data_IF_815997784096
#
_entry.id   IF_815997784096
#
_cell.length_a   1.000
_cell.length_b   1.000
_cell.length_c   1.000
_cell.angle_alpha   90.00
_cell.angle_beta   90.00
_cell.angle_gamma   90.00
#
_symmetry.space_group_name_H-M   'P 1'
#
loop_
_entity.id
_entity.type
_entity.pdbx_description
1 polymer ?
#
# COMPACT_ATOMS: atom_id res chain seq x y z
N UNK A 1 32.16 6.43 0.60
CA UNK A 1 30.63 6.82 1.11
C UNK A 1 31.43 8.40 1.77
N UNK A 2 30.58 9.44 0.81
CA UNK A 2 30.97 10.81 1.00
C UNK A 2 29.99 11.51 2.36
N UNK A 3 30.60 12.22 3.14
CA UNK A 3 29.73 12.41 4.33
C UNK A 3 29.17 13.98 3.82
N UNK A 4 27.25 14.18 4.11
CA UNK A 4 27.04 15.17 3.45
C UNK A 4 25.34 14.85 2.92
N UNK A 5 24.87 13.98 2.76
CA UNK A 5 23.78 13.43 2.45
C UNK A 5 22.92 13.00 3.38
N UNK A 6 21.76 13.98 4.29
CA UNK A 6 21.15 13.38 4.93
C UNK A 6 20.39 12.66 4.37
N UNK A 7 19.73 11.59 4.77
CA UNK A 7 18.88 10.87 3.98
C UNK A 7 17.65 11.16 4.13
N UNK A 8 16.68 11.74 2.91
CA UNK A 8 15.28 12.04 3.23
C UNK A 8 14.30 11.19 3.86
N UNK A 9 14.75 9.94 3.81
CA UNK A 9 14.56 8.56 4.71
C UNK A 9 14.55 8.20 5.25
N UNK A 10 15.01 8.32 7.35
CA UNK A 10 15.43 7.56 8.44
C UNK A 10 15.44 6.00 8.29
N UNK A 11 16.19 5.78 8.85
CA UNK A 11 16.43 4.02 8.82
C UNK A 11 15.07 3.26 9.49
N UNK A 12 14.41 3.45 10.83
CA UNK A 12 13.28 3.93 11.40
C UNK A 12 11.87 3.67 9.97
N UNK A 13 11.94 5.06 9.59
CA UNK A 13 11.05 5.03 8.77
C UNK A 13 10.90 4.07 7.65
N UNK A 14 12.10 3.50 7.02
CA UNK A 14 12.38 2.31 5.93
C UNK A 14 11.76 0.77 6.28
N UNK A 15 12.01 0.67 8.14
CA UNK A 15 11.28 -0.38 8.55
C UNK A 15 9.51 -0.37 8.59
N UNK A 16 9.42 1.20 9.12
CA UNK A 16 7.47 1.12 9.18
C UNK A 16 6.88 1.02 7.39
N UNK A 17 7.89 1.94 6.79
CA UNK A 17 6.84 1.61 5.37
C UNK A 17 7.17 0.27 4.78
N UNK A 18 7.94 -0.56 4.84
CA UNK A 18 8.11 -2.18 4.38
C UNK A 18 7.07 -3.04 5.01
N UNK A 19 7.21 -2.44 6.58
CA UNK A 19 6.20 -3.60 7.45
C UNK A 19 4.67 -3.25 6.75
N UNK A 20 4.37 -1.47 5.97
CA UNK A 20 2.98 -1.66 5.52
C UNK A 20 2.68 -1.98 3.97
N UNK A 21 3.61 -1.73 3.72
CA UNK A 21 3.64 -2.41 2.04
C UNK A 21 3.50 -3.47 2.21
N UNK A 22 4.14 -4.26 3.09
CA UNK A 22 4.01 -5.84 3.00
C UNK A 22 2.37 -6.42 3.79
N UNK A 23 2.06 -5.46 4.90
CA UNK A 23 0.51 -5.79 4.88
C UNK A 23 -0.19 -5.15 4.00
N UNK A 24 0.32 -3.95 3.02
CA UNK A 24 -0.52 -3.80 1.67
C UNK A 24 -0.44 -4.84 0.79
N UNK A 25 0.37 -5.61 0.53
CA UNK A 25 0.47 -6.95 -0.42
C UNK A 25 -0.18 -8.59 0.06
N UNK A 26 -0.22 -8.24 1.36
CA UNK A 26 -1.22 -9.38 2.12
C UNK A 26 -2.26 -9.05 1.82
N UNK A 27 -3.16 -7.55 2.08
CA UNK A 27 -4.55 -7.81 1.46
C UNK A 27 -4.62 -7.29 0.10
N UNK A 28 -3.69 -7.41 -0.64
CA UNK A 28 -3.99 -7.45 -2.32
C UNK A 28 -4.06 -9.07 -3.23
N UNK A 29 -3.20 -9.78 -1.94
CA UNK A 29 -3.49 -11.18 -1.94
C UNK A 29 -5.07 -11.36 -1.67
N UNK A 30 -5.40 -11.20 -0.67
CA UNK A 30 -6.53 -11.65 0.11
C UNK A 30 -7.66 -11.28 -1.06
N UNK A 31 -7.75 -9.80 -1.49
CA UNK A 31 -8.42 -9.23 -2.26
C UNK A 31 -8.62 -10.72 -3.92
N UNK A 32 -7.49 -10.82 -4.22
CA UNK A 32 -7.32 -11.66 -5.21
C UNK A 32 -7.69 -13.18 -5.29
N UNK A 33 -7.77 -13.83 -3.89
CA UNK A 33 -8.79 -14.85 -3.36
C UNK A 33 -10.00 -14.81 -2.89
N UNK A 34 -10.31 -13.54 -3.17
CA UNK A 34 -11.93 -13.03 -2.52
C UNK A 34 -12.29 -13.10 -4.05
N UNK A 35 -11.81 -12.00 -4.94
CA UNK A 35 -12.12 -12.30 -6.88
C UNK A 35 -12.20 -13.56 -7.40
N UNK A 36 -11.09 -14.79 -6.98
CA UNK A 36 -11.60 -15.97 -7.75
C UNK A 36 -12.30 -16.46 -6.88
N UNK A 37 -13.13 -16.59 -5.38
CA UNK A 37 -13.62 -16.62 -5.13
C UNK A 37 -15.45 -16.33 -5.79
N UNK A 38 -15.37 -15.17 -5.91
CA UNK A 38 -16.50 -14.18 -6.36
C UNK A 38 -16.84 -14.96 -8.19
N UNK A 39 -15.76 -15.26 -8.72
CA UNK A 39 -16.14 -15.55 -9.90
C UNK A 39 -16.60 -16.93 -9.82
N UNK A 40 -16.15 -17.70 -9.29
CA UNK A 40 -17.67 -18.84 -8.82
C UNK A 40 -18.67 -19.10 -8.42
N UNK A 41 -19.09 -18.05 -8.29
CA UNK A 41 -20.54 -17.46 -7.99
C UNK A 41 -21.14 -16.27 -8.58
N UNK A 42 -21.39 -16.62 -9.91
CA UNK A 42 -22.08 -15.95 -10.90
C UNK A 42 -22.12 -14.22 -10.76
N UNK A 43 -21.27 -13.66 -9.84
CA UNK A 43 -21.12 -12.63 -9.70
C UNK A 43 -19.67 -11.70 -10.64
N UNK A 44 -19.62 -11.96 -11.86
CA UNK A 44 -18.67 -12.01 -12.92
C UNK A 44 -18.00 -10.32 -12.73
N UNK A 45 -18.64 -9.41 -12.41
CA UNK A 45 -18.55 -7.77 -12.65
C UNK A 45 -17.72 -7.38 -11.38
N UNK A 46 -18.33 -7.96 -10.13
CA UNK A 46 -17.58 -7.96 -8.78
C UNK A 46 -16.78 -8.84 -8.70
N UNK A 47 -15.92 -10.04 -9.09
CA UNK A 47 -15.31 -10.75 -9.19
C UNK A 47 -13.78 -10.02 -10.04
N UNK A 48 -14.04 -9.57 -11.90
CA UNK A 48 -13.20 -8.60 -12.39
C UNK A 48 -12.72 -7.15 -11.45
N UNK A 49 -13.97 -7.04 -10.70
CA UNK A 49 -13.51 -5.34 -10.18
C UNK A 49 -12.34 -5.72 -8.81
N UNK A 50 -12.40 -6.62 -8.38
CA UNK A 50 -11.50 -7.26 -6.95
C UNK A 50 -10.48 -7.59 -7.70
N UNK A 51 -10.35 -7.71 -9.10
CA UNK A 51 -9.17 -8.74 -9.10
C UNK A 51 -8.40 -7.44 -9.83
N UNK A 52 -8.79 -6.91 -10.83
CA UNK A 52 -8.02 -5.83 -10.95
C UNK A 52 -7.60 -4.35 -9.69
N UNK A 53 -8.77 -4.31 -8.80
CA UNK A 53 -7.93 -3.69 -7.52
C UNK A 53 -7.21 -4.62 -7.03
N UNK A 54 -6.76 -5.76 -6.84
CA UNK A 54 -5.88 -6.37 -6.03
C UNK A 54 -5.03 -6.62 -7.26
N UNK A 55 -4.85 -6.61 -8.39
CA UNK A 55 -3.81 -6.23 -9.52
C UNK A 55 -2.70 -5.16 -8.77
N UNK A 56 -3.74 -3.95 -8.94
CA UNK A 56 -3.23 -2.68 -9.14
C UNK A 56 -2.44 -2.59 -7.77
N UNK A 57 -2.87 -2.67 -6.81
CA UNK A 57 -2.50 -2.39 -5.14
C UNK A 57 -1.13 -3.21 -5.16
N UNK A 58 -0.88 -4.39 -5.79
CA UNK A 58 0.32 -5.20 -5.74
C UNK A 58 1.11 -4.64 -6.44
N UNK A 59 1.03 -4.18 -8.11
CA UNK A 59 2.02 -3.81 -8.49
C UNK A 59 2.66 -2.27 -8.10
N UNK A 60 1.48 -1.46 -7.43
CA UNK A 60 2.12 -0.51 -6.89
C UNK A 60 2.80 -0.52 -5.48
N UNK A 61 2.24 -1.22 -5.01
CA UNK A 61 2.89 -1.73 -3.49
C UNK A 61 4.37 -2.54 -3.64
N UNK A 62 4.85 -3.10 -5.18
CA UNK A 62 5.91 -3.90 -5.07
C UNK A 62 6.46 -3.04 -5.47
N UNK A 63 6.17 -2.21 -6.67
CA UNK A 63 7.01 -0.76 -7.25
C UNK A 63 7.40 0.14 -5.89
N UNK A 64 6.34 0.28 -5.21
CA UNK A 64 7.16 0.84 -3.75
C UNK A 64 8.16 0.47 -3.24
N UNK A 65 8.47 -1.02 -2.68
CA UNK A 65 9.40 -1.62 -2.04
C UNK A 65 10.23 -1.70 -2.85
N UNK A 66 10.12 -2.46 -4.27
CA UNK A 66 11.50 -1.67 -4.89
C UNK A 66 12.13 -0.87 -5.45
N UNK A 67 11.22 0.61 -4.76
CA UNK A 67 11.79 2.07 -5.22
C UNK A 67 12.60 2.62 -3.55
N UNK A 68 12.17 1.85 -2.54
CA UNK A 68 12.85 1.84 -1.08
C UNK A 68 13.97 2.10 -0.47
N UNK A 69 14.63 0.84 -1.86
CA UNK A 69 16.40 1.04 -1.41
C UNK A 69 16.49 2.44 -1.71
N UNK A 70 16.82 2.57 -2.90
CA UNK A 70 16.99 4.07 -3.55
C UNK A 70 16.88 5.46 -2.39
N UNK A 71 16.02 5.38 -1.61
CA UNK A 71 15.59 6.69 -0.86
C UNK A 71 15.25 8.26 -0.96
N UNK A 72 14.66 7.77 -2.15
CA UNK A 72 14.74 9.33 -3.29
C UNK A 72 12.83 9.51 -2.82
N UNK A 73 12.95 10.63 -3.36
CA UNK A 73 11.95 11.71 -3.71
C UNK A 73 10.50 10.80 -4.11
N UNK A 74 11.31 9.96 -5.16
CA UNK A 74 10.52 8.86 -6.04
C UNK A 74 9.72 7.85 -5.12
N UNK A 75 10.60 7.30 -4.26
CA UNK A 75 10.10 6.42 -3.12
C UNK A 75 8.63 6.83 -2.28
N UNK A 76 8.93 8.51 -1.74
CA UNK A 76 7.74 8.69 -1.28
C UNK A 76 6.98 9.48 -1.82
N UNK A 77 7.07 9.82 -3.09
CA UNK A 77 5.83 9.59 -4.14
C UNK A 77 4.99 8.26 -4.23
N UNK A 78 5.87 7.44 -3.91
CA UNK A 78 5.05 6.54 -4.25
C UNK A 78 4.52 5.72 -3.55
N UNK A 79 5.33 5.24 -2.09
CA UNK A 79 4.63 5.65 -0.62
C UNK A 79 3.57 6.13 -0.41
N UNK A 80 2.96 7.34 -0.91
CA UNK A 80 2.28 8.41 -0.91
C UNK A 80 0.77 8.06 -2.03
N UNK A 81 1.58 7.57 -2.93
CA UNK A 81 0.49 7.23 -4.45
C UNK A 81 -0.37 5.31 -3.50
N UNK A 82 0.44 4.74 -3.22
CA UNK A 82 0.09 3.75 -2.33
C UNK A 82 -1.36 3.63 -1.71
N UNK A 83 -0.77 5.04 -0.40
CA UNK A 83 -1.65 5.18 0.87
C UNK A 83 -3.21 5.77 0.33
N UNK A 84 -2.53 6.48 -0.58
CA UNK A 84 -3.85 7.36 -1.34
C UNK A 84 -4.82 6.27 -2.00
N UNK A 85 -4.57 5.04 -2.78
CA UNK A 85 -4.61 4.20 -3.47
C UNK A 85 -5.25 3.21 -2.80
N UNK A 86 -4.69 2.43 -1.51
CA UNK A 86 -5.35 1.80 -0.59
C UNK A 86 -6.62 2.31 -0.02
N UNK A 87 -7.02 3.81 -0.28
CA UNK A 87 -7.77 4.82 0.13
C UNK A 87 -9.14 4.61 -0.26
N UNK A 88 -9.03 4.63 -1.89
CA UNK A 88 -9.43 5.00 -2.85
C UNK A 88 -10.26 3.53 -3.13
N UNK A 89 -9.04 2.30 -2.86
CA UNK A 89 -9.72 1.05 -3.26
C UNK A 89 -10.47 0.67 -2.02
N UNK A 90 -10.17 0.92 -0.63
CA UNK A 90 -11.20 0.54 0.08
C UNK A 90 -12.62 0.51 -0.15
N UNK A 91 -13.23 1.31 -1.01
CA UNK A 91 -14.55 2.04 -1.10
C UNK A 91 -15.22 0.65 -2.00
N UNK A 92 -14.95 -0.05 -3.21
CA UNK A 92 -15.46 -1.19 -3.57
C UNK A 92 -15.23 -2.65 -2.83
N UNK A 93 -13.93 -2.20 -2.22
CA UNK A 93 -13.53 -3.74 -1.13
C UNK A 93 -14.27 -3.74 0.28
N UNK A 94 -15.46 -2.38 0.80
CA UNK A 94 -16.04 -2.09 1.85
C UNK A 94 -17.05 -3.22 2.32
N UNK A 95 -17.62 -4.12 1.22
CA UNK A 95 -18.38 -5.38 1.51
C UNK A 95 -17.85 -6.02 1.95
N UNK A 96 -16.33 -6.34 2.11
CA UNK A 96 -14.82 -7.27 2.64
C UNK A 96 -14.68 -6.62 3.77
N UNK A 97 -14.66 -7.08 5.03
CA UNK A 97 -14.00 -6.50 6.36
C UNK A 97 -12.19 -5.93 5.83
N UNK A 98 -11.59 -6.55 4.60
CA UNK A 98 -10.64 -6.14 4.34
C UNK A 98 -10.23 -4.98 3.63
N UNK A 99 -11.90 -3.79 2.97
CA UNK A 99 -11.97 -2.62 2.80
C UNK A 99 -11.46 -2.18 3.52
N UNK A 100 -12.08 -2.01 4.86
CA UNK A 100 -11.85 -1.55 6.34
C UNK A 100 -10.54 -1.83 6.88
N UNK A 101 -9.78 -2.92 6.77
CA UNK A 101 -8.20 -2.94 6.83
C UNK A 101 -7.81 -2.10 5.73
N UNK A 102 -8.01 -2.56 4.98
CA UNK A 102 -7.03 -1.39 3.70
C UNK A 102 -7.33 0.12 3.65
N UNK A 103 -8.34 0.57 4.53
CA UNK A 103 -8.24 1.76 4.78
C UNK A 103 -7.95 2.31 5.84
N UNK A 104 -7.82 1.79 6.92
CA UNK A 104 -6.89 1.70 8.41
C UNK A 104 -5.01 1.79 8.24
N UNK A 105 -4.90 0.73 6.73
CA UNK A 105 -3.07 0.51 6.82
C UNK A 105 -3.11 1.50 5.54
N UNK A 106 -3.92 1.95 4.84
CA UNK A 106 -3.87 3.58 3.56
C UNK A 106 -3.32 4.72 4.56
N UNK A 107 -4.58 4.60 5.68
CA UNK A 107 -4.61 5.75 6.54
C UNK A 107 -2.85 5.72 7.43
N UNK A 108 -2.29 4.89 7.72
CA UNK A 108 -1.44 4.44 8.85
C UNK A 108 0.06 4.48 7.67
N UNK A 109 0.16 4.74 6.32
CA UNK A 109 0.76 4.76 5.58
C UNK A 109 1.08 6.00 5.23
N UNK A 110 0.20 6.91 5.02
CA UNK A 110 -0.39 8.15 5.03
C UNK A 110 0.64 8.79 6.42
N UNK A 111 -0.02 8.33 6.95
CA UNK A 111 0.54 9.01 8.69
C UNK A 111 2.09 8.73 8.97
N UNK A 112 2.46 7.81 8.80
CA UNK A 112 3.90 7.12 8.51
C UNK A 112 4.78 8.40 7.72
N UNK A 113 4.21 8.45 7.06
CA UNK A 113 5.02 9.25 5.87
C UNK A 113 5.09 10.64 5.69
N UNK A 114 3.94 11.08 6.62
CA UNK A 114 3.63 12.56 7.09
C UNK A 114 4.09 12.70 8.28
N UNK A 115 4.16 12.22 8.80
CA UNK A 115 4.48 12.36 10.78
C UNK A 115 6.18 13.14 10.80
N UNK A 116 5.93 14.33 10.56
CA UNK A 116 7.81 15.21 10.82
C UNK A 116 8.05 14.84 12.50
N UNK A 117 9.30 14.54 12.47
CA UNK A 117 9.52 14.24 13.63
C UNK A 117 9.49 15.41 14.48
N UNK A 118 8.39 14.62 15.78
CA UNK A 118 8.77 16.25 16.65
C UNK A 118 10.17 15.86 17.32
N UNK A 119 10.94 16.54 16.91
CA UNK A 119 12.38 17.73 17.84
C UNK A 119 11.92 17.15 19.19
N UNK A 120 12.71 16.12 19.62
CA UNK A 120 13.12 15.69 20.96
C UNK A 120 14.76 16.00 20.90
#
# INVERSE_FOLDING_TARGET
MPPGTTPAITEDRVTGIKALLSVAIACAVVVLLFAVRSATTDREQYAVTLTVVGLVLLAVAGLALRALPARDVRARRLAIATGVLMILLAVPAVQIWVGIAMGIAGVGLLFVVFSKEVER
#
